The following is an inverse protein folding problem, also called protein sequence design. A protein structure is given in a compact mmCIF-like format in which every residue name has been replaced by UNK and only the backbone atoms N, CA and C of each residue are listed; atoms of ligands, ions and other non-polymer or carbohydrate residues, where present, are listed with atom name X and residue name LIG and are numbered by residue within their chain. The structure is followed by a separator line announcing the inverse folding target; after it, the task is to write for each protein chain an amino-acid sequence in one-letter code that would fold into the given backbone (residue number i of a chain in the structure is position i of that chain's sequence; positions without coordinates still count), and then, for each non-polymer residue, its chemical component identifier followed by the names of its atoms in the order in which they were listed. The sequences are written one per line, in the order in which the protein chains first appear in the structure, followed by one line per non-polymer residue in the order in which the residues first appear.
data_IF_979154485050
#
_entry.id   IF_979154485050
#
_cell.length_a   1.000
_cell.length_b   1.000
_cell.length_c   1.000
_cell.angle_alpha   90.00
_cell.angle_beta   90.00
_cell.angle_gamma   90.00
#
_symmetry.space_group_name_H-M   'P 1'
#
loop_
_entity.id
_entity.type
_entity.pdbx_description
1 polymer ?
#
# COMPACT_ATOMS: atom_id res chain seq x y z
N UNK A 1 -7.25 3.88 18.93
CA UNK A 1 -8.49 3.74 17.82
C UNK A 1 -7.99 3.10 16.55
N UNK A 2 -7.46 3.95 16.01
CA UNK A 2 -7.46 3.69 14.20
C UNK A 2 -7.05 2.41 14.09
N UNK A 3 -6.18 1.54 14.93
CA UNK A 3 -5.60 0.43 14.55
C UNK A 3 -6.39 -0.63 14.74
N UNK A 4 -7.29 -0.97 15.37
CA UNK A 4 -8.51 -1.73 15.64
C UNK A 4 -9.24 -1.35 14.43
N UNK A 5 -9.59 -0.36 13.60
CA UNK A 5 -10.68 -0.37 12.55
C UNK A 5 -9.69 -0.64 11.11
N UNK A 6 -8.42 -0.65 11.00
CA UNK A 6 -7.30 -0.87 10.15
C UNK A 6 -7.46 -2.64 10.79
N UNK A 7 -7.43 -3.25 11.76
CA UNK A 7 -7.48 -4.43 11.45
C UNK A 7 -8.29 -5.57 11.70
N UNK A 8 -9.74 -4.88 11.59
CA UNK A 8 -10.85 -5.32 11.20
C UNK A 8 -11.51 -5.19 9.75
N UNK A 9 -10.98 -4.05 9.51
CA UNK A 9 -10.98 -3.93 7.46
C UNK A 9 -10.04 -4.71 6.98
N UNK A 10 -9.05 -4.84 7.63
CA UNK A 10 -8.02 -6.12 6.94
C UNK A 10 -8.32 -7.83 7.10
N UNK A 11 -9.01 -7.96 8.36
CA UNK A 11 -9.25 -8.95 8.31
C UNK A 11 -11.10 -9.38 7.80
N UNK A 12 -11.90 -8.51 7.68
CA UNK A 12 -13.16 -8.67 6.77
C UNK A 12 -12.42 -8.62 5.02
N UNK A 13 -11.16 -7.82 4.32
CA UNK A 13 -11.03 -8.29 3.10
C UNK A 13 -9.80 -9.74 3.42
N UNK A 14 -9.68 -10.17 4.48
CA UNK A 14 -8.95 -11.50 4.46
C UNK A 14 -7.40 -11.57 4.25
N UNK A 15 -6.92 -10.13 4.36
CA UNK A 15 -5.22 -9.47 4.36
C UNK A 15 -5.25 -9.29 2.51
N UNK A 16 -6.32 -9.95 1.73
CA UNK A 16 -6.15 -9.16 0.54
C UNK A 16 -5.90 -7.76 0.51
N UNK A 17 -6.17 -6.71 1.40
CA UNK A 17 -6.03 -5.00 1.39
C UNK A 17 -4.78 -4.83 2.03
N UNK A 18 -4.32 -4.40 0.93
CA UNK A 18 -2.63 -3.63 1.57
C UNK A 18 -3.38 -2.05 2.21
N UNK A 19 -2.21 -1.37 2.40
CA UNK A 19 -2.57 0.22 3.11
C UNK A 19 -3.31 0.65 1.53
N UNK A 20 -2.89 0.83 0.63
CA UNK A 20 -3.51 1.97 0.24
C UNK A 20 -5.12 1.27 -0.04
N UNK A 21 -5.46 0.25 -0.12
CA UNK A 21 -6.96 -0.02 -0.27
C UNK A 21 -7.33 0.22 1.36
N UNK A 22 -7.03 0.06 2.47
CA UNK A 22 -7.34 0.26 3.46
C UNK A 22 -7.67 1.94 3.98
N UNK A 23 -6.22 2.83 3.46
CA UNK A 23 -6.97 3.91 3.21
C UNK A 23 -8.20 5.06 2.90
N UNK A 24 -8.33 3.79 1.16
CA UNK A 24 -9.63 4.50 1.03
C UNK A 24 -10.79 4.15 1.86
N UNK A 25 -11.01 2.74 2.26
CA UNK A 25 -11.94 2.05 2.84
C UNK A 25 -12.02 3.31 3.99
N UNK A 26 -11.03 3.57 4.93
CA UNK A 26 -10.83 4.38 5.79
C UNK A 26 -11.88 6.22 5.68
N UNK A 27 -11.23 6.65 4.37
CA UNK A 27 -11.59 7.88 3.96
C UNK A 27 -13.62 7.45 3.63
N UNK A 28 -13.86 6.77 2.65
CA UNK A 28 -14.68 6.66 2.18
C UNK A 28 -15.94 6.37 3.08
N UNK A 29 -15.26 4.60 3.92
CA UNK A 29 -16.62 4.19 4.84
C UNK A 29 -16.63 5.31 6.20
N UNK A 30 -15.78 5.84 6.24
CA UNK A 30 -15.70 6.10 8.00
C UNK A 30 -15.63 7.78 8.05
N UNK A 31 -14.45 8.47 6.94
CA UNK A 31 -14.72 9.72 6.58
C UNK A 31 -13.23 10.53 7.60
N UNK A 32 -12.50 9.62 8.07
CA UNK A 32 -11.30 9.81 8.70
C UNK A 32 -10.60 10.26 8.00
N UNK A 33 -9.71 11.61 7.82
CA UNK A 33 -9.38 12.19 6.76
C UNK A 33 -7.51 11.17 7.60
N UNK A 34 -6.94 9.72 7.48
CA UNK A 34 -5.70 9.74 7.67
C UNK A 34 -4.55 9.91 6.85
N UNK A 35 -3.78 10.27 6.75
CA UNK A 35 -2.17 10.47 6.17
C UNK A 35 -1.84 9.05 5.82
N UNK A 36 -1.70 8.50 4.78
CA UNK A 36 -1.41 7.35 3.77
C UNK A 36 -0.32 6.82 4.37
N UNK A 37 0.61 7.43 5.07
CA UNK A 37 2.29 7.34 5.73
C UNK A 37 1.81 6.45 6.99
N UNK A 38 0.73 7.05 7.90
CA UNK A 38 0.68 7.11 8.94
C UNK A 38 -0.62 5.02 9.11
N UNK A 39 -1.79 4.58 8.31
CA UNK A 39 -1.58 3.98 7.83
C UNK A 39 -1.10 2.71 7.51
N UNK A 40 0.34 2.94 6.65
CA UNK A 40 1.35 2.49 6.26
C UNK A 40 2.32 2.24 7.35
N UNK A 41 2.37 2.75 8.52
CA UNK A 41 3.39 2.72 9.75
C UNK A 41 2.55 1.86 10.36
N UNK A 42 1.22 1.75 10.80
CA UNK A 42 0.58 0.91 11.88
C UNK A 42 0.11 -0.63 11.57
N UNK A 43 0.05 -0.47 9.91
CA UNK A 43 0.07 -1.67 9.51
C UNK A 43 1.40 -2.36 9.43
N UNK A 44 2.48 -2.02 9.03
CA UNK A 44 3.68 -2.36 9.52
C UNK A 44 3.97 -2.44 10.90
N UNK A 45 3.45 -2.00 11.82
CA UNK A 45 3.93 -1.91 13.28
C UNK A 45 2.61 -3.38 13.93
N UNK A 46 1.84 -3.19 12.88
CA UNK A 46 0.39 -4.58 13.00
C UNK A 46 1.57 -6.22 12.53
N UNK A 47 2.25 -5.80 11.73
CA UNK A 47 2.66 -7.01 11.00
C UNK A 47 1.39 -7.07 10.05
N UNK A 48 0.38 -6.59 9.29
CA UNK A 48 -0.37 -6.53 8.34
C UNK A 48 -0.02 -6.00 7.04
N UNK A 49 0.34 -7.20 6.45
CA UNK A 49 1.09 -7.06 4.76
C UNK A 49 -0.75 -7.68 3.82
N UNK A 50 -0.40 -6.76 2.82
CA UNK A 50 -1.55 -7.26 1.97
C UNK A 50 -1.10 -8.20 1.12
N UNK A 51 -2.23 -9.28 0.81
CA UNK A 51 -1.70 -9.95 -0.02
C UNK A 51 -1.07 -9.22 -1.42
N UNK A 52 0.24 -8.90 -1.88
CA UNK A 52 0.53 -8.35 -3.19
C UNK A 52 0.89 -9.57 -4.07
N UNK A 53 -0.23 -9.81 -5.03
CA UNK A 53 -0.17 -10.48 -5.97
C UNK A 53 1.32 -10.33 -6.76
N UNK A 54 2.42 -10.89 -6.72
CA UNK A 54 3.54 -10.52 -7.61
C UNK A 54 2.81 -10.87 -8.81
N UNK A 55 2.37 -9.27 -9.70
CA UNK A 55 2.59 -10.01 -11.07
C UNK A 55 3.79 -10.50 -11.86
N UNK A 56 3.07 -11.74 -12.22
CA UNK A 56 4.27 -12.23 -12.99
C UNK A 56 4.57 -11.38 -14.00
N UNK A 57 5.11 -10.62 -14.48
CA UNK A 57 5.76 -9.89 -15.63
C UNK A 57 6.07 -10.75 -16.25
N UNK A 58 5.30 -11.32 -17.28
CA UNK A 58 5.28 -11.97 -18.67
C UNK A 58 5.56 -10.52 -19.52
N UNK A 59 6.56 -10.28 -19.29
CA UNK A 59 7.19 -9.41 -20.23
C UNK A 59 7.39 -9.96 -21.51
N UNK A 60 6.76 -9.36 -22.62
CA UNK A 60 6.83 -10.24 -24.25
C UNK A 60 7.16 -8.72 -24.88
N UNK A 61 7.55 -7.69 -24.27
CA UNK A 61 8.55 -6.52 -24.75
C UNK A 61 9.72 -6.57 -24.73
N UNK A 62 10.62 -7.09 -25.51
CA UNK A 62 12.28 -6.77 -25.39
C UNK A 62 12.87 -5.20 -24.79
N UNK A 63 12.06 -4.62 -24.05
CA UNK A 63 12.45 -3.35 -23.68
C UNK A 63 13.07 -3.40 -22.05
N UNK A 64 14.52 -2.96 -21.64
CA UNK A 64 15.24 -2.90 -20.56
C UNK A 64 14.97 -1.58 -19.81
N UNK A 65 13.90 -1.21 -19.61
CA UNK A 65 13.75 -0.27 -18.48
C UNK A 65 14.45 -0.22 -17.44
N UNK A 66 15.74 -0.40 -16.72
CA UNK A 66 16.07 -0.93 -15.02
C UNK A 66 17.11 0.29 -15.84
N UNK A 67 17.00 1.83 -15.52
CA UNK A 67 18.09 2.74 -15.56
C UNK A 67 17.28 3.58 -14.38
N UNK A 68 17.07 3.87 -13.26
CA UNK A 68 17.03 4.86 -12.54
C UNK A 68 18.53 5.56 -11.51
N UNK A 69 19.37 5.59 -12.72
CA UNK A 69 20.76 6.72 -12.36
C UNK A 69 20.74 8.11 -13.62
N UNK A 70 20.06 9.03 -12.89
CA UNK A 70 20.22 10.04 -13.33
C UNK A 70 18.91 11.05 -12.45
N UNK A 71 20.23 11.40 -11.22
CA UNK A 71 19.90 13.52 -10.97
C UNK A 71 20.09 13.95 -11.15
N UNK A 72 19.66 15.20 -12.08
CA UNK A 72 20.72 16.46 -12.10
C UNK A 72 20.89 16.87 -10.86
N UNK A 73 21.75 17.65 -10.76
CA UNK A 73 23.06 18.13 -9.59
C UNK A 73 22.59 19.50 -9.75
N UNK A 74 21.60 20.75 -9.30
CA UNK A 74 20.85 21.67 -9.04
C UNK A 74 22.39 22.40 -9.05
N UNK A 75 22.96 22.84 -9.20
CA UNK A 75 24.03 24.58 -8.68
C UNK A 75 23.14 25.56 -9.00
#
# INVERSE_FOLDING_TARGET
MLLKQIQEIHEQSRGTYGWPRVHAELQLGLGVEVNHKRVARLMREAGLQGLYRRRRRGCTCGCDCRTTSMRPRWS
#
